data_IF_057007277790
#
_entry.id   IF_057007277790
#
_cell.length_a   1.000
_cell.length_b   1.000
_cell.length_c   1.000
_cell.angle_alpha   90.00
_cell.angle_beta   90.00
_cell.angle_gamma   90.00
#
_symmetry.space_group_name_H-M   'P 1'
#
loop_
_entity.id
_entity.type
_entity.pdbx_description
1 polymer ?
#
# COMPACT_ATOMS: atom_id res chain seq x y z
N UNK A 1 -3.45 0.59 -4.86
CA UNK A 1 -4.52 0.88 -4.52
C UNK A 1 -4.86 1.23 -5.70
N UNK A 2 -6.57 1.37 -5.93
CA UNK A 2 -7.19 1.74 -7.63
C UNK A 2 -7.83 3.24 -7.69
N UNK A 3 -7.99 3.59 -8.75
CA UNK A 3 -8.63 4.85 -8.81
C UNK A 3 -10.35 4.76 -8.35
N UNK A 4 -10.29 6.03 -8.13
CA UNK A 4 -11.69 6.29 -7.21
C UNK A 4 -11.80 7.75 -7.70
N UNK A 5 -13.02 7.64 -9.21
CA UNK A 5 -13.64 9.13 -9.71
C UNK A 5 -13.76 9.75 -8.64
N UNK A 6 -13.79 10.80 -8.96
CA UNK A 6 -13.99 12.21 -8.09
C UNK A 6 -15.50 12.20 -7.44
N UNK A 7 -16.58 11.76 -8.25
CA UNK A 7 -17.86 11.83 -8.36
C UNK A 7 -18.27 11.25 -6.96
N UNK A 8 -17.52 9.73 -7.00
CA UNK A 8 -17.61 9.16 -5.95
C UNK A 8 -17.07 9.67 -4.35
N UNK A 9 -16.51 10.11 -4.23
CA UNK A 9 -16.28 11.09 -3.22
C UNK A 9 -17.66 12.36 -2.67
N UNK A 10 -18.34 12.29 -3.38
CA UNK A 10 -19.56 13.60 -3.23
C UNK A 10 -21.00 12.52 -2.41
N UNK A 11 -20.06 11.42 -2.26
CA UNK A 11 -21.11 10.54 -0.96
C UNK A 11 -21.44 10.74 0.81
N UNK A 12 -22.19 10.12 1.12
CA UNK A 12 -22.06 10.38 2.79
C UNK A 12 -20.86 9.91 3.41
N UNK A 13 -20.20 11.13 4.35
CA UNK A 13 -18.93 10.59 4.58
C UNK A 13 -18.60 9.50 5.34
N UNK A 14 -17.72 8.77 5.43
CA UNK A 14 -17.75 7.26 6.40
C UNK A 14 -16.35 7.68 6.69
N UNK A 15 -15.88 7.15 8.23
CA UNK A 15 -14.78 7.21 8.75
C UNK A 15 -13.04 6.50 7.98
N UNK A 16 -13.46 6.62 6.91
CA UNK A 16 -12.10 6.23 5.93
C UNK A 16 -11.08 7.18 5.89
N UNK A 17 -9.87 6.32 5.70
CA UNK A 17 -8.58 6.63 5.69
C UNK A 17 -8.11 7.04 3.82
N UNK A 18 -7.78 7.96 2.89
CA UNK A 18 -7.87 7.87 1.93
C UNK A 18 -6.14 7.54 1.52
N UNK A 19 -5.31 6.86 0.39
CA UNK A 19 -4.68 7.21 -0.07
C UNK A 19 -5.10 8.04 -1.30
N UNK A 20 -3.68 9.29 -1.55
CA UNK A 20 -4.00 10.04 -2.69
C UNK A 20 -2.59 10.44 -3.25
N UNK A 21 -2.41 10.35 -4.30
CA UNK A 21 -1.08 10.75 -5.49
C UNK A 21 -1.83 12.10 -6.29
N UNK A 22 -2.62 12.66 -6.09
CA UNK A 22 -2.61 13.41 -7.48
C UNK A 22 -3.74 14.35 -6.47
N UNK A 23 -3.38 15.66 -6.97
CA UNK A 23 -4.20 17.11 -6.61
C UNK A 23 -5.82 17.14 -7.06
N UNK A 24 -6.15 16.54 -7.62
CA UNK A 24 -7.95 16.55 -8.09
C UNK A 24 -8.27 15.99 -6.94
N UNK A 25 -7.74 14.43 -6.54
CA UNK A 25 -8.56 13.95 -5.54
C UNK A 25 -8.63 14.42 -3.86
N UNK A 26 -7.35 15.01 -3.81
CA UNK A 26 -7.33 15.59 -2.86
C UNK A 26 -8.15 17.04 -2.53
N UNK A 27 -8.43 17.73 -3.71
CA UNK A 27 -8.85 18.94 -3.96
C UNK A 27 -10.89 18.33 -3.82
N UNK A 28 -10.90 17.39 -4.08
CA UNK A 28 -12.48 16.62 -3.91
C UNK A 28 -12.28 16.42 -3.03
N UNK A 29 -11.44 15.69 -2.13
CA UNK A 29 -11.55 15.55 -0.75
C UNK A 29 -11.56 16.44 0.40
N UNK A 30 -11.22 17.85 0.17
CA UNK A 30 -11.53 18.51 0.97
C UNK A 30 -12.77 19.39 0.42
N UNK A 31 -13.55 19.36 -0.42
CA UNK A 31 -14.68 19.96 -0.52
C UNK A 31 -15.05 19.00 -0.30
N UNK A 32 -15.86 17.64 -0.54
CA UNK A 32 -16.67 17.08 0.19
C UNK A 32 -16.58 15.59 1.32
N UNK A 33 -15.22 16.14 1.67
CA UNK A 33 -14.95 14.50 2.64
C UNK A 33 -14.56 15.84 3.67
N UNK A 34 -14.41 16.87 4.29
CA UNK A 34 -13.58 17.60 5.21
C UNK A 34 -13.14 16.67 6.68
N UNK A 35 -12.30 16.91 6.77
CA UNK A 35 -11.26 16.66 8.10
C UNK A 35 -11.38 15.14 8.10
N UNK A 36 -11.12 14.55 6.56
CA UNK A 36 -10.85 13.09 6.16
C UNK A 36 -9.46 13.46 6.60
N UNK A 37 -8.80 11.52 7.08
CA UNK A 37 -7.66 11.04 6.91
C UNK A 37 -7.20 10.89 5.96
N UNK A 38 -5.87 11.55 5.02
CA UNK A 38 -5.16 11.05 3.42
C UNK A 38 -3.78 10.77 4.55
N UNK A 39 -3.73 9.65 3.20
CA UNK A 39 -2.62 8.79 3.22
C UNK A 39 -1.58 9.34 1.68
N UNK A 40 -0.45 10.03 1.95
CA UNK A 40 0.38 10.27 1.00
C UNK A 40 1.03 9.47 0.07
N UNK A 41 0.60 8.57 -0.81
CA UNK A 41 1.00 7.60 -1.82
C UNK A 41 2.38 7.58 -2.57
N UNK A 42 3.73 7.76 -2.42
CA UNK A 42 4.25 7.89 -2.94
C UNK A 42 5.25 6.73 -3.84
N UNK A 43 5.07 6.61 -5.61
CA UNK A 43 6.09 5.97 -5.97
C UNK A 43 7.80 5.55 -5.62
N UNK A 44 7.92 4.50 -5.02
CA UNK A 44 9.46 3.87 -4.65
C UNK A 44 9.76 3.45 -5.89
N UNK A 45 9.27 2.97 -7.05
CA UNK A 45 9.58 2.32 -8.39
C UNK A 45 8.65 0.97 -8.77
N UNK A 46 7.13 1.09 -7.89
CA UNK A 46 6.37 0.50 -8.36
C UNK A 46 6.15 0.87 -9.94
N UNK A 47 6.01 1.83 -10.43
CA UNK A 47 5.35 2.39 -11.60
C UNK A 47 4.33 2.32 -11.90
N UNK A 48 3.58 2.45 -10.75
CA UNK A 48 1.38 1.76 -10.95
C UNK A 48 1.13 3.32 -10.56
N UNK A 49 0.85 3.40 -9.68
CA UNK A 49 0.30 4.88 -8.57
C UNK A 49 1.36 5.35 -7.54
N UNK A 50 1.09 6.54 -7.53
CA UNK A 50 1.98 7.06 -6.49
C UNK A 50 2.47 8.45 -7.13
N UNK A 51 3.40 9.70 -5.77
CA UNK A 51 3.26 10.85 -6.22
C UNK A 51 5.44 9.87 -6.90
N UNK A 52 5.85 10.25 -7.53
CA UNK A 52 7.01 10.07 -8.03
C UNK A 52 7.67 11.03 -7.06
N UNK A 53 9.19 10.43 -6.32
CA UNK A 53 10.11 11.13 -5.25
C UNK A 53 10.31 12.85 -5.88
N UNK A 54 10.74 13.50 -7.37
CA UNK A 54 10.86 14.31 -7.83
C UNK A 54 9.89 15.18 -7.86
N UNK A 55 8.43 14.91 -7.79
CA UNK A 55 7.32 15.82 -7.60
C UNK A 55 7.09 16.08 -6.16
N UNK A 56 7.66 15.16 -5.27
CA UNK A 56 6.35 15.14 -4.16
C UNK A 56 7.06 16.58 -3.28
N UNK A 57 7.98 17.24 -3.30
CA UNK A 57 8.11 18.43 -3.00
C UNK A 57 7.05 19.69 -3.32
N UNK A 58 6.90 19.69 -4.66
CA UNK A 58 5.56 20.50 -5.18
C UNK A 58 4.11 19.73 -4.85
N UNK A 59 4.30 18.88 -4.70
CA UNK A 59 2.74 18.13 -3.99
C UNK A 59 2.56 19.05 -2.74
N UNK A 60 3.45 18.45 -1.73
CA UNK A 60 3.24 18.62 -0.28
C UNK A 60 3.08 20.45 -0.50
N UNK A 61 4.13 21.15 -1.44
CA UNK A 61 3.70 22.83 -1.17
C UNK A 61 2.50 23.36 -1.53
N UNK A 62 2.03 22.23 -2.83
CA UNK A 62 0.26 22.40 -3.18
C UNK A 62 -0.80 21.86 -1.96
N UNK A 63 -0.80 20.74 -1.41
CA UNK A 63 -1.45 20.38 -0.66
C UNK A 63 -1.99 21.15 0.73
N UNK A 64 -0.87 21.90 1.51
CA UNK A 64 -0.47 22.53 2.84
C UNK A 64 -1.49 23.84 2.60
N UNK A 65 -1.63 24.36 1.54
CA UNK A 65 -2.91 25.28 0.44
C UNK A 65 -4.19 24.91 0.82
N UNK A 66 -4.47 24.09 0.74
CA UNK A 66 -5.49 23.28 1.16
C UNK A 66 -6.06 22.71 2.23
N UNK A 67 -6.94 23.81 2.75
CA UNK A 67 -7.45 22.87 3.81
C UNK A 67 -8.43 22.33 4.53
N UNK A 68 -8.29 21.67 5.40
CA UNK A 68 -10.04 20.31 5.58
C UNK A 68 -9.41 18.96 5.20
N UNK A 69 -7.84 18.45 5.20
CA UNK A 69 -7.83 17.20 5.19
C UNK A 69 -6.38 17.14 6.62
N UNK A 70 -6.34 15.83 7.07
CA UNK A 70 -5.21 15.57 8.01
C UNK A 70 -4.54 14.61 7.15
N UNK A 71 -3.02 15.14 6.83
CA UNK A 71 -1.71 14.41 6.37
C UNK A 71 -1.64 13.37 7.89
N UNK A 72 -2.13 12.41 7.78
CA UNK A 72 -2.38 11.41 9.03
C UNK A 72 -1.32 9.67 8.34
N UNK A 73 -0.83 9.85 7.31
CA UNK A 73 -0.22 8.71 6.60
C UNK A 73 0.87 9.00 5.58
N UNK A 74 2.11 8.14 5.27
CA UNK A 74 2.68 8.31 4.21
C UNK A 74 2.90 6.70 3.97
N UNK A 75 2.95 6.13 2.76
CA UNK A 75 2.65 5.08 2.05
C UNK A 75 3.15 4.76 0.79
N UNK A 76 3.77 4.10 1.09
CA UNK A 76 4.21 2.91 -0.42
C UNK A 76 4.32 1.47 -1.02
N UNK A 77 4.73 1.29 -1.87
CA UNK A 77 4.51 -0.56 -2.05
C UNK A 77 5.96 -0.93 -2.36
N UNK A 78 6.39 -2.03 -2.14
CA UNK A 78 7.72 -2.90 -2.80
C UNK A 78 6.95 -3.94 -3.64
N UNK A 79 8.00 -3.60 -4.53
CA UNK A 79 7.04 -4.12 -6.25
C UNK A 79 7.29 -5.71 -5.90
N UNK A 80 8.82 -6.51 -5.61
CA UNK A 80 8.79 -7.53 -5.35
C UNK A 80 9.78 -8.19 -4.02
N UNK A 81 9.24 -7.72 -2.49
CA UNK A 81 9.51 -7.80 -1.48
C UNK A 81 9.38 -9.27 -0.94
N UNK A 82 8.44 -10.20 -1.67
CA UNK A 82 8.47 -11.90 -1.65
C UNK A 82 9.92 -12.21 -1.93
N UNK A 83 9.97 -12.00 -3.31
CA UNK A 83 11.66 -12.84 -3.58
C UNK A 83 12.35 -12.66 -2.88
N UNK A 84 13.25 -13.85 -3.23
CA UNK A 84 14.68 -14.05 -1.66
C UNK A 84 15.92 -13.61 -3.20
N UNK A 85 15.56 -13.37 -4.50
CA UNK A 85 16.21 -13.08 -5.67
C UNK A 85 17.14 -12.23 -4.81
N UNK A 86 18.77 -11.96 -4.88
CA UNK A 86 19.81 -11.22 -4.76
C UNK A 86 19.24 -9.86 -5.91
N UNK A 87 18.73 -9.61 -6.99
CA UNK A 87 18.00 -8.55 -7.25
C UNK A 87 17.31 -8.11 -6.73
N UNK A 88 15.88 -8.53 -6.59
CA UNK A 88 14.64 -7.97 -5.50
C UNK A 88 15.28 -7.74 -4.51
N UNK A 89 16.16 -8.69 -3.49
CA UNK A 89 16.83 -7.62 -2.46
C UNK A 89 16.95 -6.57 -2.52
N UNK A 90 17.97 -6.16 -3.61
CA UNK A 90 18.41 -4.99 -3.64
C UNK A 90 17.36 -3.67 -4.46
N UNK A 91 16.12 -4.24 -4.56
CA UNK A 91 15.92 -3.08 -5.22
C UNK A 91 14.61 -3.46 -4.14
N UNK A 92 14.43 -3.69 -3.28
CA UNK A 92 13.49 -3.71 -2.27
C UNK A 92 14.32 -2.93 -1.09
N UNK A 93 15.56 -2.72 -1.12
CA UNK A 93 16.55 -2.38 -0.56
C UNK A 93 16.61 -0.36 -0.64
N UNK A 94 16.38 -0.28 -1.87
CA UNK A 94 16.27 1.22 -2.98
C UNK A 94 14.99 1.75 -2.75
N UNK A 95 14.19 0.98 -2.86
CA UNK A 95 12.72 1.28 -2.64
C UNK A 95 12.65 1.80 -0.95
N UNK A 96 13.17 1.41 -0.11
CA UNK A 96 12.81 1.55 1.34
C UNK A 96 13.95 3.24 1.43
N UNK A 97 14.92 3.28 0.81
CA UNK A 97 15.95 4.50 1.06
C UNK A 97 14.77 5.50 0.63
N UNK A 98 14.76 5.30 -0.81
CA UNK A 98 13.49 6.31 -1.19
C UNK A 98 12.39 6.63 -0.23
N UNK A 99 11.56 5.23 0.02
CA UNK A 99 10.68 5.90 1.34
C UNK A 99 11.12 6.57 2.17
N UNK A 100 12.37 6.48 2.96
CA UNK A 100 12.64 7.46 3.87
C UNK A 100 12.96 8.95 3.88
N UNK A 101 13.07 8.67 2.15
CA UNK A 101 13.93 10.29 1.65
C UNK A 101 12.40 10.99 1.38
N UNK A 102 11.63 10.03 1.41
CA UNK A 102 10.06 10.89 1.06
C UNK A 102 9.52 11.60 2.51
N UNK A 103 9.94 10.30 3.58
CA UNK A 103 9.43 10.67 4.56
C UNK A 103 9.96 12.02 5.39
N UNK A 104 11.57 11.96 5.44
CA UNK A 104 12.25 13.15 4.85
C UNK A 104 11.59 14.43 4.39
N UNK A 105 11.43 14.62 3.55
CA UNK A 105 10.43 16.43 2.40
C UNK A 105 9.43 15.55 3.42
N UNK A 106 8.78 15.15 3.49
CA UNK A 106 7.19 15.15 4.15
C UNK A 106 7.41 15.66 5.75
N UNK A 107 8.32 15.62 6.46
CA UNK A 107 8.21 16.29 7.65
C UNK A 107 9.05 17.90 7.22
N UNK A 108 9.88 17.75 6.62
CA UNK A 108 10.63 19.20 6.63
C UNK A 108 9.49 19.85 5.89
N UNK A 109 8.18 19.71 5.00
CA UNK A 109 7.02 20.63 4.55
C UNK A 109 5.88 21.03 6.01
N UNK A 110 6.08 19.94 6.65
CA UNK A 110 5.66 20.61 7.89
C UNK A 110 4.55 19.44 8.85
N UNK A 111 4.64 18.00 8.11
CA UNK A 111 3.80 17.18 8.22
C UNK A 111 4.34 16.15 9.05
N UNK A 112 3.88 15.36 9.99
CA UNK A 112 4.54 14.20 10.94
C UNK A 112 3.04 12.82 10.78
N UNK A 113 3.29 12.49 9.88
CA UNK A 113 2.42 11.13 9.30
C UNK A 113 2.69 9.88 10.64
N UNK A 114 1.58 9.62 11.12
CA UNK A 114 1.84 8.79 12.28
C UNK A 114 1.69 7.43 11.28
N UNK A 115 0.86 7.21 10.80
CA UNK A 115 0.98 5.58 9.58
C UNK A 115 1.95 5.94 8.83
N UNK A 116 3.26 4.96 8.93
CA UNK A 116 4.18 4.43 7.54
C UNK A 116 3.90 3.58 7.68
N UNK A 117 4.32 3.36 6.21
CA UNK A 117 3.84 1.25 5.89
C UNK A 117 3.94 0.98 4.54
N UNK A 118 4.95 0.83 4.01
CA UNK A 118 5.65 0.38 2.59
C UNK A 118 5.12 -0.96 2.43
N UNK A 119 5.12 -1.87 3.53
CA UNK A 119 5.19 -3.59 3.23
C UNK A 119 3.97 -3.96 3.34
N UNK A 120 3.42 -5.00 2.65
CA UNK A 120 2.31 -5.64 1.85
C UNK A 120 2.80 -7.20 2.67
N UNK A 121 1.97 -7.85 2.42
CA UNK A 121 3.02 -9.57 3.43
C UNK A 121 3.83 -10.23 2.75
N UNK A 122 4.24 -9.74 1.86
CA UNK A 122 5.40 -10.38 1.33
C UNK A 122 7.29 -9.25 1.82
N UNK A 123 6.81 -7.93 2.41
CA UNK A 123 7.29 -7.45 2.82
C UNK A 123 6.62 -7.42 4.45
N UNK A 124 6.78 -7.76 4.90
CA UNK A 124 6.18 -8.10 6.39
C UNK A 124 7.92 -8.34 6.83
N UNK A 125 8.58 -7.08 8.03
CA UNK A 125 9.76 -6.97 8.16
C UNK A 125 9.56 -8.82 9.16
N UNK A 126 11.27 -9.45 8.97
CA UNK A 126 11.28 -10.85 10.07
C UNK A 126 11.96 -10.27 11.00
N UNK A 127 12.66 -8.78 11.07
CA UNK A 127 13.23 -8.32 12.15
C UNK A 127 12.60 -6.76 12.34
N UNK A 128 12.50 -6.38 13.98
CA UNK A 128 11.42 -5.19 14.28
C UNK A 128 12.36 -3.63 14.07
N UNK A 129 13.42 -3.80 13.66
CA UNK A 129 13.42 -2.49 13.31
C UNK A 129 13.68 -1.43 12.06
N UNK A 130 12.47 -1.23 11.78
CA UNK A 130 11.93 -0.45 10.98
C UNK A 130 11.23 1.07 11.38
N UNK A 131 11.34 1.86 10.61
CA UNK A 131 10.85 3.27 11.40
C UNK A 131 8.96 3.32 10.68
N UNK A 132 9.05 2.06 10.49
CA UNK A 132 7.41 2.02 10.14
C UNK A 132 6.30 1.87 11.38
N UNK A 133 4.96 2.64 11.38
CA UNK A 133 4.04 1.78 12.25
C UNK A 133 3.06 0.87 12.01
N UNK A 134 3.08 0.58 10.95
CA UNK A 134 2.04 0.31 10.19
C UNK A 134 2.25 -1.12 8.74
N UNK A 135 1.83 -2.34 9.02
CA UNK A 135 2.11 -3.40 8.16
C UNK A 135 0.65 -3.73 7.06
N UNK A 136 0.50 -3.71 5.89
CA UNK A 136 -0.64 -4.27 5.26
C UNK A 136 -1.11 -6.06 4.84
N UNK A 137 -0.77 -6.37 5.98
CA UNK A 137 -1.04 -8.17 6.18
C UNK A 137 -2.20 -8.36 5.32
N UNK A 138 -1.66 -8.39 3.46
CA UNK A 138 -2.98 -9.39 2.49
C UNK A 138 -3.38 -10.62 2.99
N UNK A 139 -2.56 -11.41 1.74
CA UNK A 139 -2.35 -12.58 1.57
C UNK A 139 -1.67 -13.84 2.51
N UNK A 140 -0.89 -13.12 3.53
CA UNK A 140 -0.74 -13.68 5.08
C UNK A 140 -2.10 -14.05 6.22
N UNK A 141 -2.88 -13.11 5.92
CA UNK A 141 -4.44 -13.24 6.64
C UNK A 141 -5.34 -14.55 6.18
N UNK A 142 -4.75 -15.21 5.17
CA UNK A 142 -5.26 -16.18 4.40
C UNK A 142 -4.62 -17.23 4.89
N UNK A 143 -3.46 -17.22 5.56
CA UNK A 143 -2.78 -18.71 5.28
C UNK A 143 -1.27 -18.65 4.39
N UNK A 144 -1.41 -17.99 3.76
CA UNK A 144 -0.56 -18.37 2.79
C UNK A 144 0.67 -17.60 2.17
N UNK A 145 1.77 -18.46 2.38
CA UNK A 145 3.04 -17.52 2.24
C UNK A 145 3.31 -16.77 0.38
N UNK A 146 3.66 -15.57 0.78
CA UNK A 146 3.95 -14.78 -0.14
C UNK A 146 5.15 -15.25 -0.95
N UNK A 147 6.25 -16.34 -0.73
CA UNK A 147 7.17 -16.87 -1.32
C UNK A 147 7.44 -18.05 0.00
N UNK A 148 7.20 -19.60 -0.52
CA UNK A 148 7.14 -20.62 -0.07
C UNK A 148 8.70 -20.80 1.09
N UNK A 149 9.91 -20.25 0.39
CA UNK A 149 11.32 -19.95 1.27
C UNK A 149 11.04 -18.94 2.31
N UNK A 150 10.50 -18.33 2.29
CA UNK A 150 10.23 -17.04 3.63
C UNK A 150 9.25 -17.04 4.10
N UNK A 151 8.96 -18.06 5.39
CA UNK A 151 8.12 -18.01 6.38
C UNK A 151 7.38 -17.06 7.28
N UNK A 152 6.19 -16.73 7.12
CA UNK A 152 5.79 -15.63 7.57
C UNK A 152 5.05 -16.84 9.20
N UNK A 153 5.34 -16.70 10.36
CA UNK A 153 5.05 -17.60 11.33
C UNK A 153 3.64 -17.85 11.79
N UNK A 154 3.38 -18.63 12.72
CA UNK A 154 1.85 -18.49 13.05
C UNK A 154 0.59 -18.44 11.83
N UNK A 155 0.70 -18.90 10.70
CA UNK A 155 -0.08 -18.61 9.97
C UNK A 155 -0.35 -20.00 9.41
N UNK A 156 -1.89 -20.19 9.25
CA UNK A 156 -2.40 -21.79 8.45
C UNK A 156 -3.59 -21.32 7.74
N UNK A 157 -3.50 -21.70 6.15
CA UNK A 157 -4.56 -21.79 5.66
C UNK A 157 -6.43 -21.34 6.21
N UNK A 158 -6.95 -20.61 6.00
CA UNK A 158 -8.21 -20.39 6.40
C UNK A 158 -9.05 -21.28 5.43
N UNK A 159 -9.07 -21.77 4.07
CA UNK A 159 -9.95 -22.10 2.72
C UNK A 159 -9.66 -23.22 2.81
N UNK A 160 -10.65 -24.11 2.17
CA UNK A 160 -10.82 -25.32 1.74
C UNK A 160 -11.86 -25.61 0.67
N UNK A 161 -11.88 -25.76 -0.30
CA UNK A 161 -12.31 -25.98 -1.45
C UNK A 161 -12.67 -27.81 -1.61
N UNK A 162 -14.06 -27.99 -1.89
CA UNK A 162 -13.76 -29.67 -1.90
C UNK A 162 -15.08 -29.54 -2.88
N UNK A 163 -15.01 -30.80 -3.47
CA UNK A 163 -16.34 -31.36 -3.95
C UNK A 163 -16.58 -33.11 -4.38
N UNK A 164 -17.42 -33.51 -4.76
CA UNK A 164 -17.93 -35.37 -4.96
C UNK A 164 -17.78 -35.22 -6.67
N UNK A 165 -17.53 -36.66 -6.55
CA UNK A 165 -17.39 -37.35 -7.58
C UNK A 165 -18.98 -37.90 -7.85
N UNK A 166 -19.17 -37.58 -8.71
CA UNK A 166 -21.03 -37.25 -9.04
C UNK A 166 -21.16 -38.47 -10.34
N UNK A 167 -20.13 -38.94 -11.05
CA UNK A 167 -20.02 -39.97 -12.25
C UNK A 167 -18.52 -40.00 -12.68
N UNK A 168 -18.44 -41.38 -12.96
CA UNK A 168 -16.99 -42.00 -13.20
C UNK A 168 -17.60 -42.85 -14.42
N UNK A 169 -16.61 -42.70 -15.79
CA UNK A 169 -17.40 -43.36 -17.29
C UNK A 169 -16.22 -43.32 -17.82
N UNK A 170 -15.94 -45.10 -17.88
CA UNK A 170 -14.74 -45.49 -19.07
C UNK A 170 -15.58 -45.01 -20.74
N UNK A 171 -14.42 -44.07 -21.47
CA UNK A 171 -14.43 -44.07 -22.96
C UNK A 171 -13.83 -45.52 -23.44
N UNK A 172 -14.60 -46.21 -24.58
CA UNK A 172 -13.72 -47.00 -25.60
C UNK A 172 -12.96 -45.78 -26.52
N UNK A 173 -11.47 -46.36 -26.74
CA UNK A 173 -10.65 -45.71 -27.74
C UNK A 173 -11.12 -46.29 -29.27
N UNK A 174 -11.54 -45.35 -30.07
CA UNK A 174 -11.56 -45.39 -31.26
C UNK A 174 -10.36 -45.63 -31.86
#
# INVERSE_FOLDING_TARGET
MGYTHPDNFKVKRLPFSYAVWDLEMVEVLSRYQKGCNIHLFVDTGMNREGIRIEELEAFLSKIRSIPGLNVDGLCSHFADASSVSNVSRAFTAKQLVLFEDALRLVRAAGFDPLWRHISASGGIPQDIHHPFTLIRGGIACYGIQPDPRKAIHAISPVMRFVSTLVSVKMIKKR
#
